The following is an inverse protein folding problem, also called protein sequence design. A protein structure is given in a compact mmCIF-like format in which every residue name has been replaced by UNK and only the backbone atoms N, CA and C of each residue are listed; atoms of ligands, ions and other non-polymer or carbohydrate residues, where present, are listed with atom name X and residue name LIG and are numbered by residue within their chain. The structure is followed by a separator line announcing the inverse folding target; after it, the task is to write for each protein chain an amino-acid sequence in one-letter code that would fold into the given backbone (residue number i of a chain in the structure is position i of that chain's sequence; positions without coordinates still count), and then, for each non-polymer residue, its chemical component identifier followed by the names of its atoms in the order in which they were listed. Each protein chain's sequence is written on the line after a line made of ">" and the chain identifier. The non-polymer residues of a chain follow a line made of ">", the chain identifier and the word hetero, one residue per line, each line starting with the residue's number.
data_IF_472490286765
#
_entry.id   IF_472490286765
#
_cell.length_a   1.000
_cell.length_b   1.000
_cell.length_c   1.000
_cell.angle_alpha   90.00
_cell.angle_beta   90.00
_cell.angle_gamma   90.00
#
_symmetry.space_group_name_H-M   'P 1'
#
loop_
_entity.id
_entity.type
_entity.pdbx_description
1 polymer ?
#
# COMPACT_ATOMS: atom_id res chain seq x y z
N UNK A 1 3.17 23.30 15.29
CA UNK A 1 3.18 23.06 13.98
C UNK A 1 2.90 21.90 12.70
N UNK A 2 2.86 22.54 11.35
CA UNK A 2 2.62 21.61 10.30
C UNK A 2 3.88 21.31 10.17
N UNK A 3 4.58 20.33 10.17
CA UNK A 3 6.04 19.89 9.09
C UNK A 3 5.85 19.81 8.20
N UNK A 4 7.26 19.83 7.17
CA UNK A 4 7.05 19.80 5.83
C UNK A 4 6.72 18.66 5.09
N UNK A 5 6.45 17.72 5.37
CA UNK A 5 5.48 16.12 5.46
C UNK A 5 3.86 16.71 5.52
N UNK A 6 3.45 17.71 6.20
CA UNK A 6 2.09 18.50 5.80
C UNK A 6 1.36 17.72 7.59
N UNK A 7 1.91 16.88 7.90
CA UNK A 7 1.27 16.63 9.15
C UNK A 7 1.47 17.32 10.40
N UNK A 8 0.83 17.61 11.53
CA UNK A 8 0.89 17.81 12.66
C UNK A 8 2.35 17.76 13.55
N UNK A 9 3.18 18.58 14.40
CA UNK A 9 4.29 18.15 14.67
C UNK A 9 4.03 18.83 16.42
N UNK A 10 4.27 18.15 17.11
CA UNK A 10 4.72 18.40 18.85
C UNK A 10 5.89 18.30 18.96
N UNK A 11 6.45 19.28 20.18
CA UNK A 11 7.75 19.48 21.00
C UNK A 11 7.61 17.92 21.74
N UNK A 12 6.45 17.96 21.84
CA UNK A 12 6.33 16.71 23.22
C UNK A 12 5.75 15.85 22.95
N UNK A 13 5.47 15.57 21.85
CA UNK A 13 4.76 14.07 21.32
C UNK A 13 5.42 13.99 20.01
N UNK A 14 5.86 14.54 19.56
CA UNK A 14 6.65 14.05 17.75
C UNK A 14 5.16 14.74 17.08
N UNK A 15 4.93 13.74 16.10
CA UNK A 15 3.64 13.88 14.64
C UNK A 15 3.19 12.25 14.91
N UNK A 16 3.55 11.30 16.04
CA UNK A 16 2.48 10.02 16.33
C UNK A 16 1.41 10.62 16.55
N UNK A 17 0.63 11.24 16.49
CA UNK A 17 -0.41 11.98 16.97
C UNK A 17 -1.95 11.20 16.28
N UNK A 18 -3.41 11.24 17.02
CA UNK A 18 -4.41 11.35 16.26
C UNK A 18 -5.25 12.88 16.84
N UNK A 19 -5.92 13.11 15.60
CA UNK A 19 -6.14 14.67 15.76
C UNK A 19 -8.17 14.02 16.15
N UNK A 20 -8.41 15.03 17.02
CA UNK A 20 -9.82 15.30 17.13
C UNK A 20 -10.61 16.82 17.68
N UNK A 21 -11.56 16.70 17.05
CA UNK A 21 -12.19 18.52 16.81
C UNK A 21 -13.57 17.77 17.45
N UNK A 22 -13.57 19.50 18.17
CA UNK A 22 -15.40 19.23 19.35
C UNK A 22 -15.52 20.45 18.56
N UNK A 23 -16.72 21.09 18.25
CA UNK A 23 -17.17 22.25 17.57
C UNK A 23 -18.09 22.81 18.78
N UNK A 24 -17.70 23.77 19.44
CA UNK A 24 -18.67 24.72 20.62
C UNK A 24 -19.20 25.71 20.41
N UNK A 25 -20.79 25.91 20.45
CA UNK A 25 -20.39 27.75 20.74
C UNK A 25 -20.23 28.53 21.72
N UNK A 26 -19.79 27.92 22.97
CA UNK A 26 -18.57 28.39 23.72
C UNK A 26 -17.83 29.27 23.53
N UNK A 27 -18.25 30.83 23.98
CA UNK A 27 -16.81 31.25 23.80
C UNK A 27 -15.49 31.40 24.95
N UNK A 28 -14.28 30.50 23.75
CA UNK A 28 -13.12 30.34 24.28
C UNK A 28 -12.40 31.17 24.18
N UNK A 29 -11.60 31.32 24.77
CA UNK A 29 -9.81 32.13 24.02
C UNK A 29 -9.19 31.28 23.34
N UNK A 30 -8.94 32.00 21.78
CA UNK A 30 -8.15 31.13 21.23
C UNK A 30 -6.68 31.45 21.79
N UNK A 31 -6.35 30.23 21.43
CA UNK A 31 -4.69 29.88 21.66
C UNK A 31 -4.26 30.35 20.39
N UNK A 32 -2.64 30.73 20.55
CA UNK A 32 -1.48 30.89 19.35
C UNK A 32 -1.40 30.38 18.58
N UNK A 33 -1.20 30.60 17.06
CA UNK A 33 -0.29 29.36 16.43
C UNK A 33 0.56 28.80 16.71
N UNK A 34 1.66 28.15 16.70
CA UNK A 34 2.82 27.49 17.27
C UNK A 34 3.79 27.76 15.69
N UNK A 35 4.98 28.32 16.49
CA UNK A 35 6.10 28.81 14.97
C UNK A 35 6.89 27.36 14.62
N UNK A 36 7.02 27.34 13.04
CA UNK A 36 7.85 26.43 12.28
C UNK A 36 8.66 25.90 12.82
N UNK A 37 9.57 24.64 13.49
CA UNK A 37 10.72 24.12 13.88
C UNK A 37 11.29 23.02 12.97
N UNK A 38 10.70 23.31 11.47
CA UNK A 38 11.48 22.35 10.50
C UNK A 38 12.84 22.64 10.10
N UNK A 39 12.52 24.38 9.89
CA UNK A 39 14.35 24.91 9.66
C UNK A 39 14.93 24.49 8.55
N UNK A 40 15.83 24.34 8.46
CA UNK A 40 16.55 23.47 7.09
C UNK A 40 16.28 22.52 6.70
N UNK A 41 15.93 21.62 7.74
CA UNK A 41 15.91 20.22 7.14
C UNK A 41 14.42 19.55 5.93
N UNK A 42 15.24 19.26 5.77
CA UNK A 42 14.44 18.04 4.37
C UNK A 42 14.22 16.89 4.44
N UNK A 43 14.75 16.05 5.28
CA UNK A 43 14.77 14.74 5.73
C UNK A 43 13.48 13.54 4.87
N UNK A 44 12.34 14.86 5.80
CA UNK A 44 10.86 13.28 5.18
C UNK A 44 10.60 13.53 3.72
N UNK A 45 11.10 15.12 3.24
CA UNK A 45 10.88 14.60 1.08
C UNK A 45 12.00 13.77 0.84
N UNK A 46 13.31 14.06 1.04
CA UNK A 46 14.06 13.08 0.70
C UNK A 46 14.21 11.45 0.81
N UNK A 47 13.85 11.14 1.75
CA UNK A 47 13.28 9.79 1.96
C UNK A 47 12.19 9.55 1.40
N UNK A 48 11.12 10.25 0.65
CA UNK A 48 9.99 10.11 0.48
C UNK A 48 10.36 9.14 -1.08
N UNK A 49 10.13 8.00 -1.24
CA UNK A 49 10.09 6.89 -2.50
C UNK A 49 9.50 7.35 -3.87
N UNK A 50 8.21 8.12 -3.21
CA UNK A 50 7.78 8.65 -4.95
C UNK A 50 7.55 10.00 -5.30
N UNK A 51 8.49 10.12 -4.45
CA UNK A 51 8.91 12.27 -4.29
C UNK A 51 7.54 12.77 -4.04
N UNK A 52 6.63 12.13 -3.58
CA UNK A 52 5.24 12.81 -3.20
C UNK A 52 5.14 14.33 -2.99
N UNK A 53 5.90 14.93 -2.54
CA UNK A 53 6.29 16.42 -2.07
C UNK A 53 7.14 17.42 -3.35
N UNK A 54 6.03 17.44 -4.07
CA UNK A 54 6.47 19.03 -4.71
C UNK A 54 7.45 19.76 -4.39
N UNK A 55 6.94 20.26 -3.32
CA UNK A 55 7.67 21.54 -2.60
C UNK A 55 7.21 21.68 -1.14
N UNK A 56 8.45 21.41 -0.24
CA UNK A 56 7.87 21.61 1.44
C UNK A 56 6.13 21.75 1.50
N UNK A 57 5.69 21.56 2.57
CA UNK A 57 4.48 21.60 3.04
C UNK A 57 3.25 21.23 1.74
N UNK A 58 3.79 20.63 0.65
CA UNK A 58 2.88 20.24 -0.25
C UNK A 58 2.71 19.03 -0.46
N UNK A 59 1.85 18.31 -0.43
CA UNK A 59 1.93 16.43 -0.62
C UNK A 59 0.68 16.78 -2.01
N UNK A 60 1.39 15.72 -3.00
CA UNK A 60 0.59 15.32 -4.35
C UNK A 60 -0.03 14.13 -3.66
N UNK A 61 -1.47 13.90 -3.48
CA UNK A 61 -1.53 12.12 -2.70
C UNK A 61 -1.60 11.22 -3.85
N UNK A 62 -1.42 11.75 -5.14
CA UNK A 62 -1.43 10.42 -5.95
C UNK A 62 -0.83 9.55 -6.18
N UNK A 63 0.60 10.19 -5.93
CA UNK A 63 2.06 10.04 -5.77
C UNK A 63 2.03 9.15 -4.27
N UNK A 64 1.17 9.72 -3.12
CA UNK A 64 1.64 9.10 -1.93
C UNK A 64 1.30 7.68 -1.66
N UNK A 65 2.85 7.13 -1.07
CA UNK A 65 1.83 5.48 -1.00
C UNK A 65 0.86 5.46 -0.18
N UNK A 66 0.77 6.37 1.09
CA UNK A 66 -0.53 6.04 2.18
C UNK A 66 -1.79 6.33 1.23
N UNK A 67 -1.98 7.35 0.18
CA UNK A 67 -2.83 7.25 -0.45
C UNK A 67 -3.31 6.02 -1.29
N UNK A 68 -2.11 5.52 -1.99
CA UNK A 68 -2.45 4.22 -3.09
C UNK A 68 -2.29 3.16 -2.52
N UNK A 69 -2.31 2.71 -1.21
CA UNK A 69 -2.39 1.38 -0.58
C UNK A 69 -3.97 1.55 0.25
N UNK A 70 -4.61 2.72 0.36
CA UNK A 70 -5.83 3.35 0.96
C UNK A 70 -7.21 3.27 0.51
N UNK A 71 -6.97 4.68 -0.42
CA UNK A 71 -7.96 5.36 -0.88
C UNK A 71 -7.94 5.16 -2.81
N UNK A 72 -6.78 5.26 -3.35
CA UNK A 72 -6.95 4.42 -4.53
C UNK A 72 -7.14 3.56 -5.13
N UNK A 73 -8.87 3.77 -6.06
CA UNK A 73 -9.55 2.62 -6.11
C UNK A 73 -9.50 1.57 -7.84
N UNK A 74 -8.13 2.54 -8.55
CA UNK A 74 -7.71 1.94 -9.65
C UNK A 74 -6.46 0.93 -9.78
N UNK A 75 -6.07 0.17 -10.44
CA UNK A 75 -4.52 -0.57 -10.66
C UNK A 75 -3.57 0.84 -10.25
N UNK A 76 -2.37 0.59 -9.25
CA UNK A 76 -1.43 1.52 -8.66
C UNK A 76 -0.99 1.68 -10.23
N UNK A 77 -0.56 3.40 -10.30
CA UNK A 77 0.59 3.14 -11.20
C UNK A 77 1.86 2.24 -11.50
N UNK A 78 2.38 2.05 -12.47
CA UNK A 78 3.53 1.41 -12.96
C UNK A 78 4.78 1.52 -11.86
N UNK A 79 5.12 3.39 -12.48
CA UNK A 79 6.26 3.58 -11.51
C UNK A 79 5.70 3.98 -9.95
N UNK A 80 5.01 3.80 -9.47
CA UNK A 80 5.49 3.51 -8.13
C UNK A 80 4.96 2.14 -7.60
N UNK A 81 5.19 1.00 -8.26
CA UNK A 81 4.96 -0.45 -7.47
C UNK A 81 6.15 -0.37 -6.78
N UNK A 82 7.21 -0.47 -7.34
CA UNK A 82 8.23 -1.33 -6.96
C UNK A 82 8.79 -0.20 -6.18
N UNK A 83 8.47 0.93 -5.53
CA UNK A 83 8.40 2.01 -5.05
C UNK A 83 7.92 1.88 -3.42
N UNK A 84 6.89 1.30 -3.56
CA UNK A 84 6.32 0.94 -2.70
C UNK A 84 6.34 -0.33 -1.57
N UNK A 85 7.45 -1.16 -2.17
CA UNK A 85 8.45 -2.05 -1.48
C UNK A 85 7.22 -2.87 -0.66
N UNK A 86 7.33 -3.05 0.69
CA UNK A 86 6.60 -4.27 1.52
C UNK A 86 5.17 -3.29 2.10
N UNK A 87 4.90 -1.63 2.10
CA UNK A 87 3.64 -1.18 2.02
C UNK A 87 2.62 -1.60 1.49
N UNK A 88 1.81 -2.27 2.71
CA UNK A 88 -0.06 -2.89 2.19
C UNK A 88 -0.52 -1.89 2.39
N UNK A 89 -0.73 -1.09 3.88
CA UNK A 89 -1.49 -0.54 4.15
C UNK A 89 -0.72 0.46 4.91
N UNK A 90 -1.19 1.93 4.16
CA UNK A 90 -0.51 3.24 5.07
C UNK A 90 1.13 3.31 4.45
N UNK A 91 1.83 4.26 4.64
CA UNK A 91 3.15 4.10 4.79
C UNK A 91 3.63 5.77 5.93
N UNK A 92 4.86 5.07 6.67
CA UNK A 92 5.17 6.23 7.90
C UNK A 92 6.48 6.77 7.38
N UNK A 93 7.27 6.56 6.02
CA UNK A 93 8.87 6.48 6.10
C UNK A 93 8.82 8.33 6.10
N UNK A 94 7.82 9.33 5.86
CA UNK A 94 8.84 10.83 6.15
C UNK A 94 8.41 10.83 7.63
N UNK A 95 7.22 10.13 8.42
CA UNK A 95 7.15 10.62 9.76
C UNK A 95 8.13 9.74 10.76
N UNK A 96 8.40 8.08 9.88
CA UNK A 96 9.66 7.60 10.77
C UNK A 96 10.93 8.41 10.81
N UNK A 97 11.43 9.30 9.77
CA UNK A 97 12.31 9.80 9.32
C UNK A 97 12.60 11.29 10.08
N UNK A 98 11.41 11.66 10.68
CA UNK A 98 11.35 13.32 11.02
C UNK A 98 11.88 13.23 12.48
N UNK A 99 12.90 13.98 12.71
CA UNK A 99 14.26 14.32 14.05
C UNK A 99 13.44 14.34 15.20
N UNK A 100 11.83 15.40 14.99
CA UNK A 100 10.80 15.38 16.37
C UNK A 100 10.43 14.23 16.73
N UNK A 101 9.91 13.13 16.13
CA UNK A 101 10.13 12.00 16.40
C UNK A 101 10.62 11.26 17.93
N UNK A 102 12.08 11.77 18.09
CA UNK A 102 13.20 11.38 19.18
C UNK A 102 12.09 11.58 20.35
N UNK A 103 10.72 12.37 20.20
CA UNK A 103 10.18 12.96 21.53
C UNK A 103 8.97 11.76 21.54
N UNK A 104 8.55 11.37 20.58
CA UNK A 104 7.25 10.37 21.02
C UNK A 104 7.28 9.08 21.79
N UNK A 105 6.27 8.78 22.05
CA UNK A 105 6.37 7.63 23.26
C UNK A 105 5.43 6.78 23.23
N UNK A 106 5.71 5.54 23.03
CA UNK A 106 4.66 4.44 22.59
C UNK A 106 3.75 4.70 23.93
N UNK A 107 2.27 4.80 23.02
CA UNK A 107 1.13 4.83 24.02
C UNK A 107 1.05 3.73 25.30
N UNK A 108 0.30 4.44 26.20
CA UNK A 108 0.19 3.14 27.18
C UNK A 108 -1.59 2.84 27.17
N UNK A 109 -2.27 3.43 26.17
CA UNK A 109 -3.43 2.92 25.96
C UNK A 109 -3.95 1.91 25.06
N UNK A 110 -4.49 0.73 26.25
CA UNK A 110 -4.74 -0.46 25.74
C UNK A 110 -5.13 -0.80 24.51
N UNK A 111 -6.37 0.12 24.07
CA UNK A 111 -7.01 0.49 22.62
C UNK A 111 -6.12 0.62 21.31
N UNK A 112 -5.35 1.22 21.75
CA UNK A 112 -4.09 1.42 20.55
C UNK A 112 -2.90 0.57 20.24
N UNK A 113 -2.65 0.00 21.41
CA UNK A 113 -2.18 -1.69 21.17
C UNK A 113 -2.33 -2.00 20.06
N UNK A 114 -1.02 -2.32 19.31
CA UNK A 114 -1.27 -3.49 17.81
C UNK A 114 -1.87 -4.77 18.47
N UNK A 115 -2.40 -5.73 17.27
CA UNK A 115 -3.03 -7.68 18.00
C UNK A 115 -2.15 -7.83 17.68
N UNK A 116 -1.19 -8.68 18.23
CA UNK A 116 -0.02 -9.80 17.72
C UNK A 116 -0.57 -10.87 16.56
N UNK A 117 -1.14 -10.52 15.72
CA UNK A 117 -1.63 -11.27 14.60
C UNK A 117 -1.50 -10.03 13.57
N UNK A 118 -1.02 -9.03 13.59
CA UNK A 118 -1.23 -7.75 12.59
C UNK A 118 -0.04 -7.41 12.86
N UNK A 119 1.15 -7.75 13.97
CA UNK A 119 3.01 -7.76 13.45
C UNK A 119 3.62 -8.37 12.84
N UNK A 120 3.65 -7.87 11.49
CA UNK A 120 4.75 -8.09 10.36
C UNK A 120 3.88 -9.95 10.13
N UNK A 121 2.30 -9.74 9.58
CA UNK A 121 1.79 -11.05 9.18
C UNK A 121 2.56 -11.09 8.04
N UNK A 122 2.25 -12.94 7.54
CA UNK A 122 2.85 -13.44 6.30
C UNK A 122 2.28 -13.03 5.45
N UNK A 123 2.94 -12.61 4.27
CA UNK A 123 2.03 -12.15 2.99
C UNK A 123 1.16 -13.42 2.20
N UNK A 124 1.82 -14.73 2.60
CA UNK A 124 1.27 -15.85 1.81
C UNK A 124 -0.40 -16.25 2.62
N UNK A 125 -0.48 -15.78 3.80
CA UNK A 125 -1.58 -15.79 4.37
C UNK A 125 -2.42 -14.42 4.32
N UNK A 126 -2.08 -13.45 4.06
CA UNK A 126 -2.95 -12.33 3.51
C UNK A 126 -3.50 -11.96 2.39
N UNK A 127 -2.04 -12.81 0.82
CA UNK A 127 -2.55 -12.73 -0.14
C UNK A 127 -4.10 -13.77 -0.34
N UNK A 128 -4.16 -14.72 0.53
CA UNK A 128 -4.99 -15.69 0.22
C UNK A 128 -6.88 -15.70 0.93
N UNK A 129 -6.68 -14.16 1.93
CA UNK A 129 -7.82 -13.91 2.27
C UNK A 129 -8.73 -13.69 0.97
N UNK A 130 -9.76 -14.27 1.41
CA UNK A 130 -11.35 -13.89 1.29
C UNK A 130 -11.91 -12.30 1.72
N UNK A 131 -13.17 -11.92 1.37
CA UNK A 131 -13.64 -11.18 1.84
C UNK A 131 -14.56 -11.43 3.38
N UNK A 132 -14.66 -12.32 3.76
CA UNK A 132 -15.14 -12.86 4.98
C UNK A 132 -13.94 -12.95 5.91
N UNK A 133 -12.63 -13.68 5.53
CA UNK A 133 -11.93 -13.60 6.67
C UNK A 133 -10.90 -12.47 6.52
N UNK A 134 -10.73 -11.55 5.44
CA UNK A 134 -10.44 -10.27 5.70
C UNK A 134 -11.21 -9.33 6.61
N UNK A 135 -12.76 -9.18 6.55
CA UNK A 135 -13.85 -8.86 7.60
C UNK A 135 -13.27 -9.07 8.79
N UNK A 136 -13.16 -10.32 9.06
CA UNK A 136 -12.65 -11.02 10.50
C UNK A 136 -11.63 -10.39 10.67
N UNK A 137 -10.55 -10.86 10.16
CA UNK A 137 -9.26 -10.66 10.66
C UNK A 137 -9.02 -9.06 10.59
N UNK A 138 -9.29 -8.07 10.02
CA UNK A 138 -9.60 -6.34 10.37
C UNK A 138 -10.84 -6.12 10.88
N UNK A 139 -11.38 -6.63 11.73
CA UNK A 139 -12.34 -6.23 12.99
C UNK A 139 -11.85 -5.19 13.65
N UNK A 140 -12.73 -3.96 13.89
CA UNK A 140 -12.09 -2.44 14.45
C UNK A 140 -10.71 -2.38 14.01
N UNK A 141 -10.34 -2.56 12.66
CA UNK A 141 -9.26 -1.80 12.50
C UNK A 141 -9.39 -1.05 11.26
N UNK A 142 -8.92 0.16 10.83
CA UNK A 142 -8.88 0.98 10.08
C UNK A 142 -8.49 0.43 8.77
N UNK A 143 -7.68 -0.67 8.78
CA UNK A 143 -7.60 -1.39 7.37
C UNK A 143 -8.65 -1.97 6.96
N UNK A 144 -9.70 -2.40 7.89
CA UNK A 144 -11.23 -2.55 7.03
C UNK A 144 -11.73 -1.97 5.82
N UNK A 145 -11.53 -0.22 6.21
CA UNK A 145 -12.19 0.58 5.16
C UNK A 145 -11.42 0.62 3.76
N UNK A 146 -10.14 -0.16 3.54
CA UNK A 146 -9.57 -0.60 2.37
C UNK A 146 -10.75 -1.32 1.58
N UNK A 147 -11.26 -2.17 2.10
CA UNK A 147 -11.91 -3.23 1.79
C UNK A 147 -10.82 -4.29 1.00
N UNK A 148 -11.42 -5.77 1.24
CA UNK A 148 -10.64 -6.76 0.34
C UNK A 148 -9.47 -6.96 -0.74
N UNK A 149 -9.96 -6.29 -1.73
CA UNK A 149 -9.32 -5.85 -3.31
C UNK A 149 -8.30 -5.11 -3.24
N UNK A 150 -8.64 -3.74 -2.75
CA UNK A 150 -7.62 -3.25 -2.44
C UNK A 150 -6.44 -3.80 -1.59
N UNK A 151 -6.39 -4.23 -0.60
CA UNK A 151 -5.68 -4.61 0.17
C UNK A 151 -4.73 -5.72 -0.38
N UNK A 152 -5.69 -7.11 -1.00
CA UNK A 152 -5.10 -8.02 -1.52
C UNK A 152 -4.31 -7.40 -2.84
N UNK A 153 -4.50 -6.47 -3.55
CA UNK A 153 -3.58 -5.52 -4.90
C UNK A 153 -2.44 -5.17 -4.51
N UNK A 154 -2.47 -4.77 -2.89
CA UNK A 154 -1.27 -4.04 -2.11
C UNK A 154 -0.45 -5.14 -1.64
N UNK A 155 -1.29 -6.42 -1.71
CA UNK A 155 -0.05 -7.67 -0.86
C UNK A 155 0.74 -8.07 -2.47
N UNK A 156 0.17 -8.34 -3.21
CA UNK A 156 0.51 -8.55 -4.57
C UNK A 156 1.75 -8.05 -4.84
N UNK A 157 1.58 -6.58 -5.08
CA UNK A 157 2.77 -5.36 -5.05
C UNK A 157 3.88 -5.80 -4.21
N UNK A 158 3.79 -6.04 -2.68
CA UNK A 158 4.72 -6.61 -1.76
C UNK A 158 5.53 -7.76 -2.08
N UNK A 159 4.81 -8.92 -2.45
CA UNK A 159 5.04 -9.99 -2.83
C UNK A 159 6.12 -9.68 -4.33
N UNK A 160 5.28 -8.72 -5.16
CA UNK A 160 6.35 -8.81 -6.81
C UNK A 160 7.87 -8.02 -5.83
N UNK A 161 7.74 -7.11 -4.99
CA UNK A 161 9.25 -6.52 -4.94
C UNK A 161 9.91 -7.50 -3.74
N UNK A 162 9.43 -8.51 -3.65
CA UNK A 162 10.36 -9.55 -2.51
C UNK A 162 11.10 -10.41 -3.67
N UNK A 163 10.63 -10.50 -4.98
CA UNK A 163 11.24 -11.65 -6.12
C UNK A 163 12.79 -11.78 -5.76
N UNK A 164 12.98 -10.64 -5.58
CA UNK A 164 15.22 -10.74 -5.71
C UNK A 164 15.91 -11.34 -4.66
N UNK A 165 14.72 -11.28 -3.39
CA UNK A 165 15.48 -11.14 -1.81
C UNK A 165 15.50 -12.42 -1.50
N UNK A 166 14.81 -13.45 -1.87
CA UNK A 166 13.89 -14.61 -1.36
C UNK A 166 14.77 -15.97 -1.72
N UNK A 167 14.28 -16.86 -0.87
CA UNK A 167 15.34 -18.29 -0.99
C UNK A 167 14.22 -18.72 -1.95
N UNK A 168 14.38 -20.00 -3.13
CA UNK A 168 13.82 -20.64 -4.25
C UNK A 168 12.37 -21.29 -3.39
N UNK A 169 12.41 -22.10 -2.32
CA UNK A 169 11.25 -22.80 -1.52
C UNK A 169 10.54 -21.34 -1.19
N UNK A 170 10.46 -20.02 -0.49
CA UNK A 170 9.84 -18.78 -0.71
C UNK A 170 9.17 -18.59 -2.29
N UNK A 171 10.24 -18.75 -3.05
CA UNK A 171 9.52 -18.25 -4.46
C UNK A 171 8.86 -19.64 -4.94
N UNK A 172 8.85 -20.20 -4.83
CA UNK A 172 7.76 -21.53 -5.41
C UNK A 172 6.56 -20.93 -4.43
N UNK A 173 6.47 -20.67 -3.34
CA UNK A 173 5.16 -20.35 -2.61
C UNK A 173 4.78 -19.45 -3.10
N UNK A 174 5.58 -18.30 -3.49
CA UNK A 174 4.92 -17.22 -3.87
C UNK A 174 4.22 -16.90 -5.42
N UNK A 175 4.98 -17.49 -6.43
CA UNK A 175 4.40 -18.02 -7.79
C UNK A 175 3.34 -18.85 -7.51
N UNK A 176 2.71 -19.98 -6.77
CA UNK A 176 1.71 -20.36 -6.65
C UNK A 176 0.63 -19.46 -6.32
N UNK A 177 0.96 -18.52 -5.50
CA UNK A 177 -0.17 -17.56 -4.48
C UNK A 177 -0.58 -16.62 -5.85
N UNK A 178 0.19 -15.98 -6.91
CA UNK A 178 0.10 -15.36 -7.47
C UNK A 178 -0.55 -15.54 -8.43
N UNK A 179 0.04 -17.27 -9.06
CA UNK A 179 -0.87 -17.63 -9.97
C UNK A 179 -2.50 -18.37 -9.83
N UNK A 180 -2.93 -18.35 -8.08
CA UNK A 180 -4.24 -18.46 -8.23
C UNK A 180 -4.86 -17.53 -7.70
N UNK A 181 -4.21 -16.10 -7.70
CA UNK A 181 -5.04 -14.99 -7.66
C UNK A 181 -4.71 -14.16 -8.95
N UNK A 182 -4.70 -15.02 -10.33
CA UNK A 182 -4.64 -14.38 -11.34
C UNK A 182 -6.46 -15.29 -11.73
N UNK A 183 -7.18 -15.81 -11.11
CA UNK A 183 -8.54 -16.16 -11.26
C UNK A 183 -9.17 -15.85 -10.22
N UNK A 184 -8.61 -14.48 -9.57
CA UNK A 184 -9.92 -13.85 -8.97
C UNK A 184 -10.74 -12.79 -9.02
N UNK A 185 -11.97 -13.10 -8.85
CA UNK A 185 -13.33 -12.11 -9.50
C UNK A 185 -13.09 -10.77 -9.65
N UNK A 186 -12.19 -10.12 -8.94
CA UNK A 186 -11.87 -8.82 -8.81
C UNK A 186 -10.76 -8.53 -10.08
N UNK A 187 -10.98 -7.23 -10.58
CA UNK A 187 -9.79 -7.05 -11.88
C UNK A 187 -8.70 -6.25 -11.40
N UNK A 188 -8.99 -5.52 -10.36
CA UNK A 188 -7.83 -5.36 -9.40
C UNK A 188 -6.80 -6.09 -9.13
N UNK A 189 -7.70 -7.41 -7.90
CA UNK A 189 -6.36 -8.25 -7.72
C UNK A 189 -5.62 -9.33 -8.61
N UNK A 190 -6.53 -9.15 -10.30
CA UNK A 190 -6.40 -10.14 -10.90
C UNK A 190 -5.14 -9.10 -12.04
N UNK A 191 -5.06 -7.92 -12.11
CA UNK A 191 -4.01 -7.22 -12.80
C UNK A 191 -2.78 -6.94 -12.13
N UNK A 192 -2.72 -6.96 -10.83
CA UNK A 192 -1.55 -7.21 -9.81
C UNK A 192 -1.42 -8.57 -9.86
N UNK A 193 -2.22 -9.57 -9.85
CA UNK A 193 -1.00 -10.75 -9.95
C UNK A 193 -0.16 -10.77 -11.21
N UNK A 194 -0.90 -10.20 -12.17
CA UNK A 194 -0.17 -10.38 -13.42
C UNK A 194 1.30 -9.32 -13.06
N UNK A 195 1.43 -8.70 -12.88
CA UNK A 195 2.43 -7.69 -12.79
C UNK A 195 3.29 -8.25 -11.80
N UNK A 196 2.79 -9.02 -10.53
CA UNK A 196 3.78 -10.03 -10.09
C UNK A 196 4.22 -10.84 -10.37
N UNK A 197 3.90 -11.73 -10.97
CA UNK A 197 3.92 -12.55 -11.80
C UNK A 197 5.06 -12.17 -12.46
N UNK A 198 4.79 -10.78 -13.61
CA UNK A 198 6.11 -10.61 -14.42
C UNK A 198 7.60 -10.20 -13.32
N UNK A 199 7.84 -10.70 -12.20
CA UNK A 199 8.65 -10.36 -11.02
C UNK A 199 9.30 -11.66 -10.76
N UNK A 200 8.70 -12.59 -11.11
CA UNK A 200 9.43 -14.15 -10.95
C UNK A 200 9.38 -14.61 -11.89
N UNK A 201 8.46 -14.28 -13.79
CA UNK A 201 8.97 -15.11 -14.78
C UNK A 201 10.05 -14.35 -15.36
N UNK A 202 10.87 -15.17 -16.04
CA UNK A 202 11.23 -14.40 -17.54
C UNK A 202 10.18 -13.50 -18.57
N UNK A 203 10.77 -12.88 -19.27
CA UNK A 203 10.09 -12.19 -19.93
C UNK A 203 9.21 -13.02 -21.34
N UNK A 204 9.85 -14.47 -21.83
CA UNK A 204 9.92 -15.36 -22.72
C UNK A 204 8.22 -16.01 -22.30
N UNK A 205 8.84 -16.38 -20.83
CA UNK A 205 7.35 -17.02 -19.96
C UNK A 205 6.22 -16.43 -20.23
N UNK A 206 6.15 -14.91 -19.66
CA UNK A 206 5.34 -13.83 -19.67
C UNK A 206 4.64 -13.78 -21.26
N UNK A 207 5.54 -13.60 -22.15
CA UNK A 207 4.73 -13.26 -23.48
C UNK A 207 4.07 -14.54 -24.11
N UNK A 208 4.65 -15.99 -23.60
CA UNK A 208 3.75 -17.35 -23.67
C UNK A 208 2.17 -17.20 -22.89
N UNK A 209 2.28 -16.61 -21.64
CA UNK A 209 1.15 -16.78 -20.83
C UNK A 209 0.05 -15.65 -21.59
N UNK A 210 0.76 -14.67 -21.89
CA UNK A 210 0.03 -13.47 -22.49
C UNK A 210 -0.72 -13.50 -23.96
N UNK A 211 -0.08 -14.09 -24.53
CA UNK A 211 -0.59 -14.70 -25.80
C UNK A 211 -1.83 -15.76 -25.69
N UNK A 212 -1.50 -17.05 -24.91
CA UNK A 212 -2.70 -17.60 -24.17
C UNK A 212 -3.81 -16.41 -23.66
N UNK A 213 -3.50 -15.86 -22.73
CA UNK A 213 -4.41 -14.89 -21.73
C UNK A 213 -5.47 -14.08 -22.92
N UNK A 214 -4.75 -13.54 -24.19
CA UNK A 214 -5.39 -12.76 -24.77
C UNK A 214 -5.76 -13.22 -26.16
N UNK A 215 -5.54 -14.63 -26.43
CA UNK A 215 -6.05 -15.23 -27.69
C UNK A 215 -7.26 -15.25 -27.93
N UNK A 216 -8.23 -14.81 -28.64
CA UNK A 216 -9.62 -14.86 -29.16
C UNK A 216 -10.33 -16.13 -29.37
N UNK A 217 -9.66 -17.03 -29.55
CA UNK A 217 -9.55 -18.43 -30.09
C UNK A 217 -10.25 -19.70 -29.19
N UNK A 218 -9.78 -19.19 -27.63
CA UNK A 218 -10.11 -20.40 -26.19
C UNK A 218 -11.17 -20.49 -26.19
N UNK A 219 -12.07 -21.53 -26.27
CA UNK A 219 -13.26 -21.69 -25.82
C UNK A 219 -13.47 -21.55 -24.17
N UNK A 220 -14.75 -21.72 -23.86
CA UNK A 220 -14.53 -21.48 -22.37
C UNK A 220 -14.55 -22.00 -21.21
N UNK A 221 -14.04 -22.93 -21.26
CA UNK A 221 -13.34 -24.61 -20.70
C UNK A 221 -12.18 -24.40 -19.90
N UNK A 222 -11.09 -23.61 -20.66
CA UNK A 222 -9.50 -23.08 -19.83
C UNK A 222 -9.53 -21.37 -19.96
N UNK A 223 -9.32 -21.53 -18.94
CA UNK A 223 -9.45 -19.85 -18.16
C UNK A 223 -9.58 -18.82 -18.88
N UNK A 224 -10.71 -18.82 -19.31
CA UNK A 224 -11.20 -17.96 -20.15
C UNK A 224 -10.57 -16.68 -20.64
N UNK A 225 -10.97 -16.14 -21.62
CA UNK A 225 -10.53 -14.93 -22.25
C UNK A 225 -10.70 -13.71 -21.07
N UNK A 226 -9.74 -12.70 -21.13
CA UNK A 226 -9.66 -11.96 -19.97
C UNK A 226 -10.64 -10.26 -20.71
N UNK A 227 -11.55 -10.34 -20.21
CA UNK A 227 -12.44 -8.99 -20.64
C UNK A 227 -12.23 -7.73 -20.03
N UNK A 228 -11.69 -7.38 -18.92
CA UNK A 228 -11.73 -6.61 -18.87
C UNK A 228 -10.05 -5.73 -19.08
N UNK A 229 -10.51 -4.35 -19.60
CA UNK A 229 -9.80 -3.44 -20.15
C UNK A 229 -8.55 -3.49 -19.31
N UNK A 230 -8.43 -3.04 -17.64
CA UNK A 230 -7.52 -3.09 -16.93
C UNK A 230 -6.43 -3.85 -16.56
N UNK A 231 -6.88 -5.21 -16.64
CA UNK A 231 -6.48 -6.32 -16.51
C UNK A 231 -5.87 -6.90 -18.17
N UNK A 232 -6.17 -6.75 -19.14
CA UNK A 232 -5.24 -6.89 -20.31
C UNK A 232 -4.27 -5.96 -21.00
N UNK A 233 -3.96 -4.89 -20.17
CA UNK A 233 -3.51 -3.73 -20.13
C UNK A 233 -2.33 -4.03 -19.07
N UNK A 234 -2.35 -4.83 -18.44
CA UNK A 234 -1.16 -5.36 -17.84
C UNK A 234 -0.57 -6.94 -18.88
N UNK A 235 -0.80 -7.32 -19.04
CA UNK A 235 -0.82 -8.53 -20.13
C UNK A 235 0.03 -7.84 -21.17
N UNK A 236 -0.62 -6.85 -22.11
CA UNK A 236 -0.41 -6.62 -23.31
C UNK A 236 1.04 -6.00 -22.81
N UNK A 237 1.42 -5.43 -21.54
CA UNK A 237 2.79 -4.65 -21.40
C UNK A 237 4.28 -5.60 -21.64
N UNK A 238 3.74 -6.87 -21.98
CA UNK A 238 4.69 -8.17 -22.28
C UNK A 238 4.44 -9.15 -23.75
N UNK A 239 3.87 -8.32 -24.76
CA UNK A 239 3.57 -9.20 -25.97
C UNK A 239 4.47 -8.29 -26.66
#
# INVERSE_FOLDING_TARGET
>A
WQGKHTNLVSRSYGSWLFLGSIFTTSDLPKDAPEIDHCGSCSSCLDICPTEAFPEPYKLDARRCISYLTIEAKSQVPLEFRSKMGNHIYGCDDCLAVCPWNKYAAISREAKLQARAELIAPDLLELVSLDDTNFRALFRASPVKRTGRDRFVRNVLIAIGNAAGSINARQRLKFLTAIENRLADTAPLVRGMAVWALGQYLSAEEMKSRATEKLSEALSETVSGKEKDETVRAEWEVWL
#
